data_IF_518067773768
#
_entry.id   IF_518067773768
#
_cell.length_a   1.000
_cell.length_b   1.000
_cell.length_c   1.000
_cell.angle_alpha   90.00
_cell.angle_beta   90.00
_cell.angle_gamma   90.00
#
_symmetry.space_group_name_H-M   'P 1'
#
loop_
_entity.id
_entity.type
_entity.pdbx_description
1 polymer ?
#
# COMPACT_ATOMS: atom_id res chain seq x y z
N UNK A 1 17.56 24.87 14.57
CA UNK A 1 16.76 23.85 15.66
C UNK A 1 17.03 24.73 17.07
N UNK A 2 15.46 25.09 17.65
CA UNK A 2 15.63 25.74 18.75
C UNK A 2 15.70 24.25 19.62
N UNK A 3 15.90 24.67 21.08
CA UNK A 3 15.72 23.96 22.14
C UNK A 3 14.21 22.75 22.01
N UNK A 4 13.06 23.48 21.78
CA UNK A 4 11.99 22.90 21.80
C UNK A 4 11.89 22.29 20.54
N UNK A 5 12.30 22.80 19.24
CA UNK A 5 12.67 21.80 18.14
C UNK A 5 12.93 20.28 17.86
N UNK A 6 14.23 20.64 19.08
CA UNK A 6 15.25 19.38 19.07
C UNK A 6 14.55 17.94 19.92
N UNK A 7 13.87 18.98 21.29
CA UNK A 7 12.93 18.22 22.61
C UNK A 7 11.92 17.20 21.42
N UNK A 8 11.32 18.40 20.59
CA UNK A 8 9.69 17.68 19.91
C UNK A 8 10.59 16.52 18.74
N UNK A 9 11.69 16.75 18.28
CA UNK A 9 11.90 15.69 17.05
C UNK A 9 12.35 14.58 17.93
N UNK A 10 12.93 14.39 19.03
CA UNK A 10 13.27 13.17 19.72
C UNK A 10 12.20 12.72 20.37
N UNK A 11 10.66 13.38 20.99
CA UNK A 11 9.56 13.09 21.21
C UNK A 11 8.73 12.67 20.12
N UNK A 12 8.65 13.11 19.04
CA UNK A 12 8.27 12.32 17.94
C UNK A 12 8.33 11.00 18.07
N UNK A 13 9.97 10.35 17.91
CA UNK A 13 10.64 9.93 17.54
C UNK A 13 10.28 8.86 18.54
N UNK A 14 10.36 9.03 19.96
CA UNK A 14 9.74 7.78 21.35
C UNK A 14 8.62 7.82 21.26
N UNK A 15 7.90 8.28 20.57
CA UNK A 15 5.92 8.06 21.27
C UNK A 15 5.55 8.48 19.94
N UNK A 16 5.59 7.27 18.61
CA UNK A 16 4.89 7.28 17.79
C UNK A 16 3.74 6.84 17.26
N UNK A 17 2.44 7.66 17.02
CA UNK A 17 0.84 7.48 17.22
C UNK A 17 0.74 8.69 17.84
N UNK A 18 1.27 9.30 18.78
CA UNK A 18 0.92 10.22 19.70
C UNK A 18 0.38 11.79 18.67
N UNK A 19 -0.84 12.56 18.84
CA UNK A 19 -1.03 13.46 18.25
C UNK A 19 0.31 14.66 18.33
N UNK A 20 0.93 15.42 17.53
CA UNK A 20 1.68 16.40 17.87
C UNK A 20 1.65 17.51 18.10
N UNK A 21 0.54 18.22 18.33
CA UNK A 21 -0.33 18.98 19.63
C UNK A 21 0.30 18.79 20.79
N UNK A 22 0.25 17.55 21.38
CA UNK A 22 0.01 16.70 22.96
C UNK A 22 1.87 16.90 22.86
N UNK A 23 2.42 16.25 21.92
CA UNK A 23 4.15 16.32 21.87
C UNK A 23 4.82 17.92 21.72
N UNK A 24 4.25 18.52 21.05
CA UNK A 24 4.51 20.18 21.13
C UNK A 24 4.32 20.74 22.77
N UNK A 25 3.25 20.19 23.07
CA UNK A 25 3.20 20.96 24.53
C UNK A 25 3.89 20.62 25.51
N UNK A 26 3.88 19.38 25.76
CA UNK A 26 4.96 18.38 26.22
C UNK A 26 6.47 19.27 26.09
N UNK A 27 7.17 19.26 24.50
CA UNK A 27 8.55 20.02 24.21
C UNK A 27 8.94 21.50 24.53
N UNK A 28 7.24 22.35 24.35
CA UNK A 28 7.32 23.63 24.98
C UNK A 28 7.60 23.81 26.85
N UNK A 29 6.47 22.84 27.25
CA UNK A 29 6.84 22.81 29.10
C UNK A 29 8.18 21.96 29.69
N UNK A 30 8.69 21.24 29.03
CA UNK A 30 9.88 20.54 29.34
C UNK A 30 11.39 21.32 28.73
N UNK A 31 11.25 22.51 27.93
CA UNK A 31 12.12 22.95 27.57
C UNK A 31 12.53 24.62 27.81
N UNK A 32 11.52 25.07 29.10
CA UNK A 32 11.22 26.21 29.94
C UNK A 32 12.01 25.91 30.98
N UNK A 33 13.28 26.68 30.59
CA UNK A 33 14.28 27.15 31.61
C UNK A 33 15.95 26.30 30.52
N UNK A 34 15.40 25.59 29.70
CA UNK A 34 16.75 24.83 29.07
C UNK A 34 17.72 25.69 28.31
N UNK A 35 18.99 26.26 28.92
CA UNK A 35 19.46 27.14 28.04
C UNK A 35 20.67 26.34 26.93
N UNK A 36 20.70 25.43 27.36
CA UNK A 36 21.65 23.92 26.92
C UNK A 36 21.78 22.93 26.26
N UNK A 37 21.96 23.21 24.77
CA UNK A 37 21.15 22.03 23.98
C UNK A 37 21.91 20.57 24.10
N UNK A 38 22.82 20.26 24.95
CA UNK A 38 23.78 19.47 25.83
C UNK A 38 22.34 18.29 26.25
N UNK A 39 21.74 18.85 27.12
CA UNK A 39 20.71 18.37 27.84
C UNK A 39 19.12 17.50 27.40
N UNK A 40 19.00 17.85 26.14
CA UNK A 40 17.90 17.35 25.06
C UNK A 40 18.07 16.36 24.99
N UNK A 41 19.15 14.89 25.05
CA UNK A 41 18.65 13.56 25.52
C UNK A 41 17.97 13.21 26.30
N UNK A 42 18.48 13.82 27.59
CA UNK A 42 18.46 13.74 29.50
C UNK A 42 16.68 14.22 29.15
N UNK A 43 16.38 14.91 28.80
CA UNK A 43 15.01 15.78 28.59
C UNK A 43 14.14 14.75 27.75
N UNK A 44 14.63 14.28 26.91
CA UNK A 44 13.50 13.51 26.07
C UNK A 44 13.67 11.89 26.63
N UNK A 45 14.89 11.46 27.02
CA UNK A 45 14.73 10.01 27.82
C UNK A 45 14.10 10.18 29.56
N UNK A 46 13.75 11.45 29.92
CA UNK A 46 12.87 11.00 30.95
C UNK A 46 11.87 11.71 30.99
N UNK A 47 10.90 11.97 29.57
CA UNK A 47 9.55 12.14 29.87
C UNK A 47 9.16 10.53 29.49
N UNK A 48 8.09 9.97 30.36
CA UNK A 48 7.00 9.04 30.51
C UNK A 48 6.06 8.85 29.54
N UNK A 49 5.15 7.99 29.39
CA UNK A 49 4.10 7.65 29.33
C UNK A 49 3.10 8.42 29.86
N UNK A 50 3.33 8.70 31.28
CA UNK A 50 2.24 9.65 32.03
C UNK A 50 2.57 11.29 31.51
N UNK A 51 3.34 11.58 31.56
CA UNK A 51 3.53 12.55 31.22
C UNK A 51 2.42 12.79 29.06
N UNK A 52 2.63 12.48 28.97
CA UNK A 52 1.64 12.38 27.23
C UNK A 52 -0.12 11.64 27.87
N UNK A 53 -0.21 11.27 29.04
CA UNK A 53 -1.47 11.14 29.22
C UNK A 53 -2.06 12.07 29.54
N UNK A 54 -1.22 13.01 31.00
CA UNK A 54 -1.48 13.98 31.52
C UNK A 54 -2.14 15.06 30.81
N UNK A 55 -0.61 15.65 29.85
CA UNK A 55 -0.81 16.68 28.50
C UNK A 55 -2.14 16.08 27.71
N UNK A 56 -2.46 14.89 27.20
CA UNK A 56 -3.97 14.50 26.76
C UNK A 56 -5.28 15.15 27.64
N UNK A 57 -5.04 14.61 28.73
CA UNK A 57 -6.55 15.23 29.53
C UNK A 57 -6.37 16.78 29.77
N UNK A 58 -5.46 17.53 29.72
CA UNK A 58 -5.15 19.27 29.72
C UNK A 58 -5.57 19.42 28.24
N UNK A 59 -5.26 18.99 27.36
CA UNK A 59 -5.36 19.29 26.00
C UNK A 59 -6.99 19.71 26.20
N UNK A 60 -7.67 18.41 26.23
CA UNK A 60 -9.10 18.00 25.91
C UNK A 60 -9.56 19.06 26.79
N UNK A 61 -9.65 19.24 28.12
CA UNK A 61 -10.18 20.15 29.00
C UNK A 61 -9.78 21.53 28.64
N UNK A 62 -8.75 22.24 28.53
CA UNK A 62 -8.57 23.36 27.13
C UNK A 62 -9.27 23.84 26.17
N UNK A 63 -9.32 22.51 25.43
CA UNK A 63 -10.40 22.74 24.24
C UNK A 63 -11.72 22.81 23.98
N UNK A 64 -12.87 22.22 25.22
CA UNK A 64 -13.64 22.34 25.44
C UNK A 64 -13.93 23.56 26.12
N UNK A 65 -12.77 24.05 27.04
CA UNK A 65 -13.15 25.44 27.91
C UNK A 65 -13.29 26.82 26.98
N UNK A 66 -12.13 26.56 25.70
CA UNK A 66 -12.08 27.97 25.01
C UNK A 66 -13.03 27.48 24.08
N UNK A 67 -13.63 26.84 22.97
CA UNK A 67 -15.00 26.58 22.66
C UNK A 67 -16.38 26.85 23.27
N UNK A 68 -16.49 26.80 24.97
CA UNK A 68 -17.73 27.15 25.83
C UNK A 68 -17.30 28.79 25.75
N UNK A 69 -16.66 29.34 25.74
CA UNK A 69 -15.68 30.58 25.88
C UNK A 69 -16.36 31.39 24.79
N UNK A 70 -15.49 30.78 23.15
CA UNK A 70 -15.82 31.25 22.05
C UNK A 70 -17.25 31.42 21.81
N UNK A 71 -17.85 30.64 21.94
CA UNK A 71 -19.36 30.33 21.74
C UNK A 71 -20.41 30.91 22.41
N UNK A 72 -19.89 31.56 23.88
CA UNK A 72 -21.05 32.20 24.66
C UNK A 72 -21.05 33.61 24.09
N UNK A 73 -19.16 34.16 24.19
CA UNK A 73 -18.76 35.17 23.52
C UNK A 73 -19.30 35.52 21.99
N UNK A 74 -19.71 34.61 21.32
CA UNK A 74 -20.29 34.83 19.83
C UNK A 74 -21.69 35.25 20.12
N UNK A 75 -22.55 34.40 21.29
CA UNK A 75 -23.80 34.15 21.41
C UNK A 75 -24.52 35.51 22.00
N UNK A 76 -23.40 36.55 23.03
CA UNK A 76 -23.85 37.38 23.69
C UNK A 76 -23.04 38.70 22.98
N UNK A 77 -22.33 38.78 22.04
CA UNK A 77 -21.50 39.98 21.18
C UNK A 77 -20.83 40.16 22.04
N UNK A 78 -20.03 39.78 23.14
CA UNK A 78 -19.04 39.82 23.64
C UNK A 78 -17.08 39.77 23.44
N UNK A 79 -16.48 40.19 23.40
CA UNK A 79 -14.95 39.74 23.52
C UNK A 79 -14.18 40.20 24.56
N UNK A 80 -13.61 39.15 25.05
CA UNK A 80 -13.11 39.05 26.40
C UNK A 80 -13.87 39.50 27.60
N UNK A 81 -14.77 39.31 27.74
CA UNK A 81 -15.78 39.41 28.33
C UNK A 81 -16.80 40.91 28.62
N UNK A 82 -15.92 41.68 27.47
CA UNK A 82 -16.66 42.79 27.65
C UNK A 82 -17.92 42.74 26.08
N UNK A 83 -18.61 44.32 26.42
CA UNK A 83 -19.75 43.93 25.40
C UNK A 83 -18.70 44.92 23.93
N UNK A 84 -18.90 44.25 23.11
CA UNK A 84 -18.12 45.26 21.97
C UNK A 84 -19.35 46.01 21.14
N UNK A 85 -19.04 47.42 21.78
CA UNK A 85 -19.96 48.22 21.13
C UNK A 85 -19.39 48.59 19.42
N UNK A 86 -20.84 48.20 18.82
CA UNK A 86 -20.51 48.40 17.67
C UNK A 86 -21.84 49.65 17.09
N UNK A 87 -21.17 51.11 16.44
CA UNK A 87 -22.17 52.05 15.74
C UNK A 87 -22.62 51.38 14.15
N UNK A 88 -22.93 50.45 13.98
CA UNK A 88 -23.38 49.91 12.97
C UNK A 88 -24.94 48.79 12.74
N UNK A 89 -26.02 50.10 12.49
CA UNK A 89 -27.34 49.62 11.56
C UNK A 89 -27.51 48.44 10.41
N UNK A 90 -26.40 48.07 9.89
CA UNK A 90 -26.46 47.33 8.78
C UNK A 90 -25.87 45.99 9.52
N UNK A 91 -27.30 45.22 9.13
CA UNK A 91 -26.71 43.79 9.98
C UNK A 91 -25.93 43.23 8.80
N UNK A 92 -24.68 43.13 9.23
CA UNK A 92 -23.53 42.06 8.32
C UNK A 92 -24.65 40.88 8.18
N UNK A 93 -25.02 40.23 7.22
CA UNK A 93 -26.24 39.67 6.33
C UNK A 93 -26.43 38.47 7.45
N UNK A 94 -26.90 38.18 8.57
CA UNK A 94 -26.69 37.01 9.18
C UNK A 94 -26.14 35.80 8.31
N UNK A 95 -25.09 35.28 8.49
CA UNK A 95 -24.66 34.41 7.34
C UNK A 95 -26.07 33.19 7.04
N UNK A 96 -26.35 33.48 6.30
CA UNK A 96 -27.70 32.84 5.82
C UNK A 96 -26.88 31.30 6.64
N UNK A 97 -27.96 31.15 7.50
CA UNK A 97 -27.58 29.93 8.33
C UNK A 97 -26.87 28.70 7.73
N UNK A 98 -25.24 29.00 7.35
CA UNK A 98 -25.19 28.14 6.06
C UNK A 98 -25.42 27.02 6.12
N UNK A 99 -26.71 26.59 5.03
CA UNK A 99 -27.48 25.98 4.84
C UNK A 99 -27.21 24.38 5.37
N UNK A 100 -27.41 23.76 6.33
CA UNK A 100 -26.36 22.41 7.14
C UNK A 100 -25.92 21.69 5.63
N UNK A 101 -26.67 21.28 4.87
CA UNK A 101 -25.92 21.28 3.50
C UNK A 101 -24.86 21.79 2.50
N UNK A 102 -24.06 23.25 2.75
CA UNK A 102 -23.18 24.08 2.54
C UNK A 102 -22.43 23.18 3.12
N UNK A 103 -22.38 23.37 4.41
CA UNK A 103 -21.23 22.63 5.29
C UNK A 103 -20.95 21.21 4.97
N UNK A 104 -21.42 20.65 5.04
CA UNK A 104 -22.15 19.07 4.72
C UNK A 104 -21.23 19.05 3.23
N UNK A 105 -21.38 19.99 2.42
CA UNK A 105 -20.89 20.01 1.17
C UNK A 105 -19.00 20.01 1.27
N UNK A 106 -18.99 21.18 1.83
CA UNK A 106 -17.67 21.19 1.88
C UNK A 106 -16.62 20.18 2.36
N UNK A 107 -17.42 19.46 3.35
CA UNK A 107 -16.65 18.50 4.08
C UNK A 107 -16.87 16.96 3.13
N UNK A 108 -18.17 16.90 2.54
CA UNK A 108 -18.34 15.79 1.41
C UNK A 108 -16.90 16.12 0.60
N UNK A 109 -16.44 17.66 -0.41
CA UNK A 109 -15.81 17.51 -1.10
C UNK A 109 -14.39 17.28 -0.84
N UNK A 110 -14.41 17.81 0.61
CA UNK A 110 -13.23 17.86 0.94
C UNK A 110 -12.91 16.09 1.67
N UNK A 111 -13.95 15.41 2.42
CA UNK A 111 -13.34 13.97 2.26
C UNK A 111 -12.97 13.23 0.62
N UNK A 112 -14.19 13.49 -0.04
CA UNK A 112 -13.87 13.10 -1.81
C UNK A 112 -12.23 13.72 -2.03
N UNK A 113 -12.13 14.79 -2.37
CA UNK A 113 -10.87 14.80 -2.32
C UNK A 113 -9.82 14.06 -1.34
N UNK A 114 -9.72 13.62 -0.57
CA UNK A 114 -9.18 12.86 0.66
C UNK A 114 -8.96 11.62 -0.08
N UNK A 115 -9.98 10.95 -0.75
CA UNK A 115 -10.72 9.85 -0.78
C UNK A 115 -10.24 9.30 -2.15
N UNK A 116 -10.93 9.91 -2.95
CA UNK A 116 -10.70 10.16 -4.70
C UNK A 116 -9.23 9.30 -4.79
N UNK A 117 -8.05 9.90 -4.49
CA UNK A 117 -6.75 9.28 -5.24
C UNK A 117 -6.36 8.03 -4.74
N UNK A 118 -6.94 8.11 -3.09
CA UNK A 118 -6.70 6.82 -3.00
C UNK A 118 -7.27 5.76 -3.70
N UNK A 119 -8.58 5.98 -3.51
CA UNK A 119 -9.35 4.76 -4.34
C UNK A 119 -8.98 4.64 -5.70
N UNK A 120 -8.74 5.57 -6.94
CA UNK A 120 -8.00 5.81 -8.05
C UNK A 120 -6.94 5.05 -8.02
N UNK A 121 -5.99 5.03 -7.12
CA UNK A 121 -4.92 4.23 -6.91
C UNK A 121 -5.07 2.83 -6.47
N UNK A 122 -5.95 2.27 -5.93
CA UNK A 122 -6.61 1.29 -5.08
C UNK A 122 -6.65 0.50 -6.32
N UNK A 123 -7.67 1.67 -7.42
CA UNK A 123 -8.10 0.28 -8.78
C UNK A 123 -7.03 0.27 -9.50
N UNK A 124 -6.11 1.50 -9.63
CA UNK A 124 -4.55 1.15 -10.25
C UNK A 124 -3.94 -0.18 -10.12
N UNK A 125 -3.61 -0.32 -8.78
CA UNK A 125 -2.84 -1.26 -7.66
C UNK A 125 -3.83 -2.37 -8.35
N UNK A 126 -4.65 -2.28 -8.33
CA UNK A 126 -5.94 -4.00 -8.54
C UNK A 126 -5.24 -4.58 -10.12
N UNK A 127 -5.51 -3.04 -11.07
CA UNK A 127 -5.42 -3.88 -12.24
C UNK A 127 -4.05 -4.22 -12.98
N UNK A 128 -2.94 -3.30 -12.54
CA UNK A 128 -1.78 -3.87 -12.13
C UNK A 128 -1.62 -5.20 -11.80
N UNK A 129 -1.91 -5.35 -10.75
CA UNK A 129 -1.70 -6.70 -9.55
C UNK A 129 -2.07 -7.88 -10.73
N UNK A 130 -3.43 -7.49 -10.95
CA UNK A 130 -4.36 -8.32 -12.36
C UNK A 130 -3.70 -8.53 -13.83
N UNK A 131 -2.67 -7.59 -14.14
CA UNK A 131 -2.05 -7.71 -15.38
C UNK A 131 -0.66 -8.31 -14.88
N UNK A 132 -0.28 -8.01 -13.55
CA UNK A 132 1.52 -8.98 -13.66
C UNK A 132 0.68 -10.72 -13.48
N UNK A 133 -0.20 -10.87 -12.94
CA UNK A 133 -0.48 -12.50 -12.68
C UNK A 133 -0.89 -12.84 -13.78
N UNK A 134 -1.91 -11.69 -14.53
CA UNK A 134 -1.64 -12.51 -16.23
C UNK A 134 -0.35 -12.58 -17.02
N UNK A 135 0.75 -11.76 -16.96
CA UNK A 135 2.21 -11.96 -17.24
C UNK A 135 2.63 -13.47 -17.08
N UNK A 136 2.44 -13.52 -15.79
CA UNK A 136 3.28 -14.92 -15.08
C UNK A 136 2.18 -15.87 -15.59
N UNK A 137 1.09 -15.90 -15.94
CA UNK A 137 0.33 -17.23 -16.65
C UNK A 137 0.88 -17.54 -17.56
N UNK A 138 1.02 -16.25 -18.08
CA UNK A 138 1.08 -16.52 -19.67
C UNK A 138 2.38 -17.02 -20.47
N UNK A 139 3.39 -16.41 -18.75
CA UNK A 139 4.98 -16.58 -19.44
C UNK A 139 5.06 -18.28 -19.11
N UNK A 140 4.42 -18.94 -17.88
CA UNK A 140 4.51 -20.13 -17.53
C UNK A 140 3.92 -20.93 -18.34
N UNK A 141 2.83 -20.73 -18.94
CA UNK A 141 2.07 -21.87 -20.04
C UNK A 141 2.80 -21.55 -21.25
N UNK A 142 3.74 -20.38 -21.80
CA UNK A 142 4.77 -20.33 -23.02
C UNK A 142 5.76 -21.52 -22.94
N UNK A 143 6.34 -21.52 -21.70
CA UNK A 143 7.30 -22.61 -21.26
C UNK A 143 6.88 -23.45 -21.42
N UNK A 144 5.41 -24.79 -21.05
CA UNK A 144 5.10 -25.59 -20.79
C UNK A 144 4.64 -26.22 -22.66
N UNK A 145 4.68 -25.32 -23.23
CA UNK A 145 4.92 -25.24 -25.07
C UNK A 145 6.18 -25.23 -25.57
N UNK A 146 6.68 -24.94 -24.65
CA UNK A 146 8.71 -24.82 -25.57
C UNK A 146 8.89 -23.45 -25.81
N UNK A 147 8.46 -22.24 -25.74
CA UNK A 147 8.27 -21.26 -26.27
C UNK A 147 9.47 -20.38 -24.56
N UNK A 148 10.24 -19.90 -25.11
CA UNK A 148 11.12 -19.26 -24.50
C UNK A 148 10.54 -18.02 -24.40
N UNK A 149 11.01 -17.26 -22.88
CA UNK A 149 10.70 -16.21 -22.50
C UNK A 149 10.30 -14.89 -23.07
N UNK A 150 11.58 -14.76 -23.83
CA UNK A 150 12.09 -13.50 -24.67
C UNK A 150 11.39 -13.74 -25.98
N UNK A 151 10.64 -14.78 -26.45
CA UNK A 151 9.36 -14.91 -27.21
C UNK A 151 8.25 -14.53 -27.10
N UNK A 152 7.59 -15.12 -25.54
CA UNK A 152 6.85 -14.85 -24.67
C UNK A 152 6.39 -13.75 -24.76
N UNK A 153 7.30 -12.77 -24.52
CA UNK A 153 6.93 -11.26 -24.09
C UNK A 153 7.03 -10.07 -25.16
N UNK A 154 6.78 -11.32 -26.53
CA UNK A 154 6.59 -10.08 -27.69
C UNK A 154 5.35 -10.73 -28.52
N UNK A 155 4.60 -11.77 -27.69
CA UNK A 155 2.91 -11.84 -27.96
C UNK A 155 2.21 -10.74 -26.98
N UNK A 156 1.26 -10.04 -28.04
CA UNK A 156 0.20 -9.44 -27.19
C UNK A 156 -1.15 -10.45 -27.30
N UNK A 157 -1.42 -10.98 -26.12
CA UNK A 157 -2.06 -11.82 -25.65
C UNK A 157 -3.45 -11.43 -25.28
N UNK A 158 -4.57 -11.14 -25.12
CA UNK A 158 -5.96 -11.12 -25.01
C UNK A 158 -5.56 -11.26 -23.34
N UNK A 159 -6.44 -10.14 -22.88
CA UNK A 159 -6.66 -10.79 -21.34
C UNK A 159 -7.92 -11.93 -21.35
N UNK A 160 -8.55 -12.08 -22.37
CA UNK A 160 -9.81 -12.90 -22.17
C UNK A 160 -9.03 -14.48 -22.85
N UNK A 161 -8.30 -14.18 -23.61
CA UNK A 161 -7.94 -15.43 -24.56
C UNK A 161 -7.54 -16.99 -23.88
N UNK A 162 -8.38 -17.74 -24.24
CA UNK A 162 -7.66 -19.07 -23.78
C UNK A 162 -5.79 -19.40 -24.10
N UNK A 163 -5.17 -19.56 -22.68
CA UNK A 163 -3.92 -19.72 -23.25
C UNK A 163 -3.23 -20.92 -23.98
N UNK A 164 -4.43 -22.10 -23.59
CA UNK A 164 -4.01 -22.91 -24.08
C UNK A 164 -3.65 -23.13 -25.42
N UNK A 165 -5.32 -22.92 -26.07
CA UNK A 165 -5.50 -23.03 -27.42
C UNK A 165 -4.46 -21.80 -27.91
N UNK A 166 -4.32 -20.60 -27.62
CA UNK A 166 -3.14 -20.01 -28.21
C UNK A 166 -1.71 -20.45 -28.29
N UNK A 167 -1.33 -20.57 -27.55
CA UNK A 167 0.33 -20.88 -27.22
C UNK A 167 0.04 -22.85 -28.24
N UNK A 168 -0.66 -23.78 -28.03
CA UNK A 168 -0.94 -24.60 -28.97
C UNK A 168 -1.23 -24.13 -30.35
N UNK A 169 -1.66 -23.16 -30.86
CA UNK A 169 -1.61 -22.84 -32.50
C UNK A 169 -0.10 -22.03 -32.47
N UNK A 170 0.22 -21.47 -31.38
CA UNK A 170 1.43 -20.67 -32.08
C UNK A 170 2.60 -21.31 -32.30
N UNK A 171 2.61 -22.78 -31.13
CA UNK A 171 3.80 -23.96 -31.31
C UNK A 171 3.38 -24.44 -33.11
N UNK A 172 2.09 -24.80 -33.05
CA UNK A 172 2.49 -25.10 -34.73
C UNK A 172 2.91 -24.04 -35.53
N UNK A 173 2.41 -23.12 -35.55
CA UNK A 173 3.05 -21.81 -36.48
C UNK A 173 4.57 -22.57 -36.39
N UNK A 174 5.71 -22.11 -35.37
CA UNK A 174 6.56 -21.99 -34.95
C UNK A 174 7.46 -23.73 -35.74
N UNK A 175 6.38 -24.58 -35.52
CA UNK A 175 7.24 -25.95 -35.98
C UNK A 175 7.15 -25.89 -37.51
N UNK A 176 5.64 -25.55 -38.12
CA UNK A 176 5.61 -25.23 -39.50
C UNK A 176 6.56 -24.21 -40.67
N UNK A 177 7.09 -23.28 -39.68
CA UNK A 177 8.13 -22.46 -40.33
C UNK A 177 9.80 -22.48 -40.05
N UNK A 178 9.82 -23.59 -39.58
CA UNK A 178 10.92 -24.77 -39.28
C UNK A 178 11.85 -24.50 -37.86
N UNK A 179 11.42 -24.08 -37.15
CA UNK A 179 11.86 -23.74 -36.11
C UNK A 179 11.81 -24.25 -34.84
N UNK A 180 12.69 -25.18 -34.98
CA UNK A 180 13.56 -26.33 -34.28
C UNK A 180 13.55 -25.74 -33.00
N UNK A 181 12.80 -24.95 -32.08
CA UNK A 181 12.86 -24.44 -30.72
C UNK A 181 13.49 -25.25 -29.97
N UNK A 182 14.63 -24.92 -29.50
CA UNK A 182 15.37 -25.14 -28.78
C UNK A 182 14.71 -26.76 -27.85
N UNK A 183 14.84 -27.65 -28.10
CA UNK A 183 15.01 -28.88 -27.60
C UNK A 183 14.74 -28.74 -26.00
N UNK A 184 13.57 -28.00 -24.90
CA UNK A 184 12.89 -28.08 -23.88
C UNK A 184 14.26 -29.19 -23.07
N UNK A 185 15.41 -28.68 -22.37
CA UNK A 185 15.89 -30.33 -21.49
C UNK A 185 15.02 -30.77 -21.41
N UNK A 186 15.06 -32.33 -21.64
CA UNK A 186 13.86 -33.00 -20.60
C UNK A 186 14.07 -32.83 -19.55
N UNK A 187 12.99 -32.89 -18.83
CA UNK A 187 13.09 -32.66 -17.40
C UNK A 187 13.61 -33.91 -16.82
N UNK A 188 14.84 -34.18 -15.54
CA UNK A 188 15.61 -35.85 -15.29
C UNK A 188 14.28 -36.87 -15.38
N UNK A 189 13.33 -35.84 -14.89
CA UNK A 189 12.22 -37.50 -14.89
C UNK A 189 11.76 -38.17 -16.51
N UNK A 190 11.65 -36.97 -17.33
CA UNK A 190 11.26 -37.42 -18.70
C UNK A 190 12.40 -37.93 -19.53
N UNK A 191 13.41 -37.75 -19.22
CA UNK A 191 14.80 -38.67 -19.77
C UNK A 191 14.69 -39.51 -19.03
N UNK A 192 14.45 -40.01 -17.68
CA UNK A 192 14.36 -41.24 -17.41
C UNK A 192 13.11 -41.68 -17.68
N UNK A 193 11.86 -41.29 -17.45
CA UNK A 193 10.68 -42.35 -17.95
C UNK A 193 10.97 -42.90 -19.66
N UNK A 194 11.93 -41.98 -20.89
CA UNK A 194 12.00 -42.75 -21.75
C UNK A 194 13.31 -43.83 -21.72
N UNK A 195 14.30 -43.74 -21.18
CA UNK A 195 15.22 -44.60 -20.69
C UNK A 195 14.95 -45.41 -20.46
N UNK A 196 14.29 -45.72 -19.21
CA UNK A 196 13.92 -46.92 -18.87
C UNK A 196 12.43 -47.60 -19.67
N UNK A 197 11.74 -46.70 -19.90
CA UNK A 197 10.94 -47.62 -21.40
C UNK A 197 12.01 -48.57 -22.11
N UNK A 198 13.11 -47.91 -22.94
CA UNK A 198 13.32 -48.16 -23.67
C UNK A 198 13.87 -49.56 -23.43
N UNK A 199 14.62 -49.51 -22.09
CA UNK A 199 15.32 -50.66 -21.21
C UNK A 199 14.68 -51.57 -21.64
N UNK A 200 13.39 -51.44 -20.83
CA UNK A 200 12.38 -51.94 -21.00
C UNK A 200 11.84 -52.83 -21.89
N UNK A 201 12.14 -52.39 -22.87
CA UNK A 201 11.90 -52.89 -24.43
C UNK A 201 12.93 -53.89 -24.67
N UNK A 202 14.17 -53.25 -24.76
CA UNK A 202 15.51 -54.12 -24.69
C UNK A 202 15.14 -55.33 -23.61
N UNK A 203 15.45 -55.31 -23.19
CA UNK A 203 15.09 -56.99 -22.22
C UNK A 203 13.80 -57.38 -21.92
N UNK A 204 12.59 -57.05 -22.52
CA UNK A 204 11.72 -57.69 -23.34
C UNK A 204 11.98 -58.89 -24.41
N UNK A 205 12.57 -57.74 -25.31
CA UNK A 205 12.58 -58.24 -26.79
C UNK A 205 13.97 -59.33 -26.82
N UNK A 206 14.80 -59.34 -26.07
CA UNK A 206 15.66 -60.10 -25.66
C UNK A 206 15.76 -61.44 -25.10
N UNK A 207 14.60 -61.02 -24.05
CA UNK A 207 13.77 -62.13 -23.13
C UNK A 207 13.15 -63.43 -24.61
N UNK A 208 12.56 -62.79 -25.39
CA UNK A 208 11.80 -63.00 -26.45
C UNK A 208 13.08 -64.22 -27.26
N UNK A 209 14.15 -63.81 -27.49
CA UNK A 209 14.99 -64.20 -28.38
C UNK A 209 15.69 -64.95 -27.79
N UNK A 210 15.85 -65.21 -26.42
CA UNK A 210 16.31 -66.58 -25.83
C UNK A 210 15.53 -67.25 -25.51
N UNK A 211 14.28 -67.17 -25.87
CA UNK A 211 13.13 -68.29 -25.15
C UNK A 211 12.75 -68.64 -26.73
N UNK A 212 12.79 -67.98 -27.89
CA UNK A 212 12.93 -68.46 -28.77
C UNK A 212 14.32 -69.39 -29.48
N UNK A 213 15.30 -69.05 -29.05
CA UNK A 213 16.44 -69.74 -29.47
C UNK A 213 16.76 -71.40 -28.16
N UNK A 214 15.87 -70.97 -27.26
CA UNK A 214 15.98 -72.17 -26.80
C UNK A 214 15.05 -73.08 -26.71
N UNK A 215 13.88 -72.78 -28.12
CA UNK A 215 13.03 -73.72 -28.44
C UNK A 215 13.39 -74.17 -29.68
N UNK A 216 14.67 -73.89 -30.38
CA UNK A 216 15.36 -75.10 -31.07
C UNK A 216 16.29 -75.94 -30.66
#
# INVERSE_FOLDING_TARGET
MTIIEQILAGLQTKFTGVDAAILTRIATKKAEGVTDASQVPTIVEGVGFTDVLTNYGDFRAGDASFKSVQNYEKKHNLKDGKPVENPNPNPTPNPKPEDKSDIAKIIADAVNAAVKPLSDELAQFKAEKSQATRQEQILAKAKEYGIPESQAKRYSIPNDADLDTYFKDVKQELTNEGFEGVKTPETGEQTLEKETSAIAKMISDGTKEIVEQNKN
#
